data_IF_759295699953
#
_entry.id   IF_759295699953
#
_cell.length_a   1.000
_cell.length_b   1.000
_cell.length_c   1.000
_cell.angle_alpha   90.00
_cell.angle_beta   90.00
_cell.angle_gamma   90.00
#
_symmetry.space_group_name_H-M   'P 1'
#
loop_
_entity.id
_entity.type
_entity.pdbx_description
1 polymer ?
#
# COMPACT_ATOMS: atom_id res chain seq x y z
N UNK A 1 -9.26 -10.05 25.22
CA UNK A 1 -10.10 -9.91 24.32
C UNK A 1 -9.16 -8.74 22.96
N UNK A 2 -9.13 -9.09 21.87
CA UNK A 2 -7.76 -8.19 21.22
C UNK A 2 -9.05 -7.55 20.33
N UNK A 3 -8.38 -6.10 20.48
CA UNK A 3 -9.35 -5.50 19.47
C UNK A 3 -8.89 -5.27 18.33
N UNK A 4 -7.31 -5.24 18.14
CA UNK A 4 -7.07 -5.29 16.52
C UNK A 4 -5.85 -6.39 16.99
N UNK A 5 -5.62 -7.50 15.45
CA UNK A 5 -4.52 -8.46 15.61
C UNK A 5 -4.65 -8.66 14.09
N UNK A 6 -4.12 -9.91 13.64
CA UNK A 6 -3.53 -10.33 12.63
C UNK A 6 -4.31 -10.47 11.87
N UNK A 7 -5.87 -10.86 11.81
CA UNK A 7 -6.80 -10.38 10.92
C UNK A 7 -7.60 -9.45 10.68
N UNK A 8 -7.92 -8.43 11.64
CA UNK A 8 -7.67 -6.69 11.45
C UNK A 8 -6.88 -6.13 10.48
N UNK A 9 -5.50 -6.22 10.63
CA UNK A 9 -4.46 -5.66 9.76
C UNK A 9 -4.77 -6.42 8.40
N UNK A 10 -5.21 -7.40 8.13
CA UNK A 10 -5.20 -8.27 6.89
C UNK A 10 -6.69 -7.84 6.05
N UNK A 11 -8.11 -7.94 6.85
CA UNK A 11 -8.61 -7.02 6.63
C UNK A 11 -8.55 -5.51 6.35
N UNK A 12 -8.16 -4.41 7.03
CA UNK A 12 -7.74 -3.49 6.59
C UNK A 12 -6.63 -3.20 5.91
N UNK A 13 -6.08 -3.56 5.37
CA UNK A 13 -5.34 -3.90 3.91
C UNK A 13 -5.42 -3.90 2.89
N UNK A 14 -6.66 -5.09 3.00
CA UNK A 14 -7.66 -5.96 1.80
C UNK A 14 -8.55 -4.66 1.63
N UNK A 15 -8.67 -3.77 2.22
CA UNK A 15 -9.51 -2.55 2.13
C UNK A 15 -9.16 -1.52 1.07
N UNK A 16 -7.97 -1.16 1.75
CA UNK A 16 -7.09 -0.29 0.74
C UNK A 16 -6.54 -0.85 -0.30
N UNK A 17 -5.65 -1.63 -0.42
CA UNK A 17 -5.80 -2.23 -1.81
C UNK A 17 -6.41 -2.24 -3.05
N UNK A 18 -7.91 -2.74 -2.41
CA UNK A 18 -9.15 -2.56 -3.22
C UNK A 18 -9.19 -1.44 -3.57
N UNK A 19 -9.10 -0.29 -2.90
CA UNK A 19 -9.33 1.08 -3.58
C UNK A 19 -8.04 1.22 -4.13
N UNK A 20 -6.97 1.14 -4.10
CA UNK A 20 -5.97 1.71 -5.19
C UNK A 20 -5.92 0.69 -6.39
N UNK A 21 -6.69 -0.59 -6.30
CA UNK A 21 -6.78 -1.48 -7.24
C UNK A 21 -8.47 -0.92 -8.37
N UNK A 22 -9.16 -0.15 -7.29
CA UNK A 22 -9.98 0.49 -8.47
C UNK A 22 -9.49 2.05 -9.17
N UNK A 23 -8.29 2.83 -8.01
CA UNK A 23 -7.81 3.93 -8.87
C UNK A 23 -7.16 3.60 -10.05
N UNK A 24 -6.65 2.32 -10.06
CA UNK A 24 -5.68 1.93 -11.20
C UNK A 24 -6.58 1.55 -12.79
N UNK A 25 -7.61 0.77 -12.25
CA UNK A 25 -8.83 0.44 -13.31
C UNK A 25 -9.63 1.70 -13.38
N UNK A 26 -9.48 2.93 -13.02
CA UNK A 26 -10.29 4.17 -13.25
C UNK A 26 -9.65 4.69 -14.47
N UNK A 27 -8.31 5.00 -14.19
CA UNK A 27 -7.36 5.90 -14.79
C UNK A 27 -6.81 5.28 -15.84
N UNK A 28 -7.49 6.09 -17.58
CA UNK A 28 -7.01 5.47 -18.43
C UNK A 28 -5.58 4.78 -19.19
N UNK A 29 -5.37 3.84 -19.64
CA UNK A 29 -3.79 3.29 -19.95
C UNK A 29 -2.89 4.33 -20.31
N UNK A 30 -3.62 5.26 -21.51
CA UNK A 30 -3.05 6.42 -21.85
C UNK A 30 -2.36 7.32 -20.80
N UNK A 31 -2.96 7.20 -19.79
CA UNK A 31 -2.27 8.03 -18.84
C UNK A 31 -1.52 7.41 -17.94
N UNK A 32 -1.17 6.24 -17.73
CA UNK A 32 -0.23 5.60 -17.34
C UNK A 32 1.14 6.06 -16.98
N UNK A 33 1.67 7.22 -18.04
CA UNK A 33 2.95 7.87 -18.30
C UNK A 33 2.68 9.46 -17.74
N UNK A 34 1.25 9.49 -17.15
CA UNK A 34 1.32 11.17 -16.31
C UNK A 34 1.72 11.18 -15.13
N UNK A 35 3.09 12.31 -15.31
CA UNK A 35 3.46 12.93 -13.98
C UNK A 35 3.06 14.10 -13.70
N UNK A 36 2.98 14.71 -12.61
CA UNK A 36 2.15 16.09 -11.98
C UNK A 36 3.28 17.11 -11.88
N UNK A 37 4.62 16.32 -12.00
CA UNK A 37 5.49 17.24 -11.73
C UNK A 37 7.16 16.20 -12.88
N UNK A 38 7.49 16.92 -13.31
CA UNK A 38 9.12 16.42 -14.09
C UNK A 38 9.50 15.45 -12.87
N UNK A 39 10.26 15.82 -11.72
CA UNK A 39 10.63 14.67 -10.70
C UNK A 39 9.95 14.25 -9.98
N UNK A 40 8.71 13.71 -10.08
CA UNK A 40 7.66 12.48 -9.64
C UNK A 40 7.81 11.45 -10.12
N UNK A 41 7.16 10.10 -9.98
CA UNK A 41 6.82 9.44 -10.23
C UNK A 41 5.58 9.39 -11.31
N UNK A 42 5.81 8.82 -12.37
CA UNK A 42 4.28 8.65 -13.24
C UNK A 42 3.55 7.50 -12.36
N UNK A 43 1.85 7.76 -12.96
CA UNK A 43 0.78 7.05 -12.30
C UNK A 43 1.30 5.81 -12.46
N UNK A 44 1.49 5.07 -13.20
CA UNK A 44 2.29 3.73 -13.33
C UNK A 44 3.36 3.38 -12.20
N UNK A 45 4.22 3.78 -12.54
CA UNK A 45 5.52 3.90 -11.13
C UNK A 45 4.81 4.05 -10.12
N UNK A 46 3.82 5.01 -9.89
CA UNK A 46 3.02 5.26 -8.21
C UNK A 46 3.20 3.81 -7.77
N UNK A 47 1.92 3.17 -8.93
CA UNK A 47 1.30 1.85 -8.52
C UNK A 47 2.28 1.00 -8.83
N UNK A 48 3.35 0.47 -8.99
CA UNK A 48 4.13 -0.33 -8.98
C UNK A 48 5.15 -0.52 -7.84
N UNK A 49 5.03 0.95 -7.30
CA UNK A 49 5.70 1.13 -5.97
C UNK A 49 4.65 0.57 -5.16
N UNK A 50 3.60 1.05 -5.20
CA UNK A 50 2.85 0.66 -4.08
C UNK A 50 2.68 -0.96 -3.67
N UNK A 51 2.88 -1.63 -5.35
CA UNK A 51 2.84 -3.17 -5.36
C UNK A 51 4.32 -3.42 -4.84
N UNK A 52 5.03 -3.31 -4.69
CA UNK A 52 6.14 -3.63 -3.88
C UNK A 52 6.41 -3.28 -2.76
N UNK A 53 5.64 -2.38 -2.35
CA UNK A 53 5.89 -1.89 -0.41
C UNK A 53 5.69 -2.48 0.35
N UNK A 54 5.16 -3.20 0.04
CA UNK A 54 4.85 -4.48 1.32
C UNK A 54 5.62 -5.32 1.36
N UNK A 55 6.59 -5.24 0.57
CA UNK A 55 8.15 -6.56 0.67
C UNK A 55 9.05 -6.30 1.18
N UNK A 56 9.42 -5.43 1.50
CA UNK A 56 10.29 -4.83 2.58
C UNK A 56 9.54 -5.93 4.23
N UNK A 57 8.46 -5.28 4.81
CA UNK A 57 7.68 -5.48 6.17
C UNK A 57 7.27 -7.09 5.95
N UNK A 58 7.22 -8.04 4.99
CA UNK A 58 6.99 -9.41 4.94
C UNK A 58 7.83 -10.03 4.64
N UNK A 59 9.19 -9.56 4.15
CA UNK A 59 10.58 -9.74 3.95
C UNK A 59 11.29 -10.29 5.59
N UNK A 60 11.33 -9.09 6.44
CA UNK A 60 11.74 -9.33 7.53
C UNK A 60 10.57 -9.90 8.56
N UNK A 61 9.49 -10.20 8.93
CA UNK A 61 8.75 -10.68 9.30
C UNK A 61 8.56 -12.19 8.90
N UNK A 62 8.24 -12.58 7.82
CA UNK A 62 8.71 -14.34 7.53
C UNK A 62 9.63 -14.77 7.75
N UNK A 63 11.06 -14.07 7.66
CA UNK A 63 12.08 -14.49 8.30
C UNK A 63 12.34 -14.18 9.87
N UNK A 64 11.51 -13.57 10.16
CA UNK A 64 11.59 -13.54 11.91
C UNK A 64 12.40 -12.55 12.47
N UNK A 65 13.11 -11.80 11.43
CA UNK A 65 14.47 -11.05 11.27
C UNK A 65 13.86 -10.16 13.11
N UNK A 66 14.46 -9.91 14.14
CA UNK A 66 14.04 -9.10 14.90
C UNK A 66 15.34 -8.22 15.36
N UNK A 67 16.57 -7.52 14.96
CA UNK A 67 17.85 -6.54 14.69
C UNK A 67 17.57 -6.33 13.15
N UNK A 68 17.25 -5.19 12.55
CA UNK A 68 17.15 -4.35 11.62
C UNK A 68 18.95 -4.09 11.27
N UNK A 69 19.71 -4.08 11.88
CA UNK A 69 21.33 -4.16 11.32
C UNK A 69 21.66 -5.09 10.68
N UNK A 70 21.07 -6.58 10.56
CA UNK A 70 21.86 -7.51 9.60
C UNK A 70 20.75 -7.68 8.35
N UNK A 71 19.93 -6.68 8.20
CA UNK A 71 19.36 -5.77 6.64
C UNK A 71 19.95 -5.28 5.84
N UNK A 72 20.61 -5.58 5.07
CA UNK A 72 21.39 -5.50 3.68
C UNK A 72 20.39 -3.97 2.99
N UNK A 73 20.12 -3.03 3.48
CA UNK A 73 19.24 -1.89 3.40
C UNK A 73 19.59 -1.65 1.65
N UNK A 74 21.08 -1.33 1.42
CA UNK A 74 21.37 -0.82 -0.07
C UNK A 74 20.72 -1.72 -1.00
N UNK A 75 21.34 -3.09 -0.77
CA UNK A 75 21.11 -3.91 -1.82
C UNK A 75 19.74 -4.43 -1.96
N UNK A 76 18.29 -4.39 -0.59
CA UNK A 76 17.38 -4.41 -0.68
C UNK A 76 16.83 -3.38 -1.87
N UNK A 77 17.09 -1.74 -1.46
CA UNK A 77 16.61 -0.80 -2.53
C UNK A 77 16.83 -0.82 -3.99
N UNK A 78 18.06 -1.50 -3.98
CA UNK A 78 18.68 -1.22 -5.55
C UNK A 78 17.67 -2.36 -5.95
N UNK A 79 17.61 -3.47 -5.65
CA UNK A 79 16.49 -4.29 -5.95
C UNK A 79 15.03 -4.06 -6.26
N UNK A 80 14.63 -3.33 -5.41
CA UNK A 80 13.33 -2.66 -5.37
C UNK A 80 13.33 -1.87 -6.51
N UNK A 81 14.67 -1.08 -6.37
CA UNK A 81 14.24 0.21 -7.65
C UNK A 81 14.51 -0.03 -9.05
N UNK A 82 15.29 -1.67 -9.16
CA UNK A 82 15.82 -2.65 -10.12
C UNK A 82 14.02 -2.70 -10.97
N UNK A 83 13.00 -3.76 -9.71
CA UNK A 83 11.63 -3.62 -9.75
C UNK A 83 10.86 -3.12 -10.55
N UNK A 84 11.06 -1.65 -9.79
CA UNK A 84 10.24 -0.67 -10.22
C UNK A 84 10.25 -0.04 -11.25
N UNK A 85 11.65 0.04 -12.36
CA UNK A 85 11.97 0.56 -13.20
C UNK A 85 11.83 -1.02 -14.07
N UNK A 86 11.27 -1.76 -14.16
CA UNK A 86 10.95 -2.56 -15.35
C UNK A 86 9.67 -2.22 -16.25
N UNK A 87 9.57 -2.14 -17.26
CA UNK A 87 8.41 -1.66 -18.15
C UNK A 87 7.36 -2.75 -17.70
N UNK A 88 5.57 -2.11 -17.57
CA UNK A 88 4.56 -2.68 -17.35
C UNK A 88 3.65 -2.02 -18.18
N UNK A 89 2.34 -2.62 -18.70
CA UNK A 89 1.39 -2.19 -18.96
C UNK A 89 0.23 -2.14 -18.18
N UNK A 90 -1.29 -1.36 -18.21
CA UNK A 90 -1.92 -1.72 -17.07
C UNK A 90 -2.31 -2.69 -16.56
N UNK A 91 -2.91 -4.26 -17.42
CA UNK A 91 -3.20 -4.89 -16.82
C UNK A 91 -2.29 -5.63 -15.92
N UNK A 92 -1.18 -5.60 -16.28
CA UNK A 92 0.50 -6.08 -15.73
C UNK A 92 0.50 -5.71 -14.27
N UNK A 93 0.40 -4.70 -14.10
CA UNK A 93 0.58 -3.20 -12.63
C UNK A 93 -0.93 -4.39 -12.03
N UNK A 94 -2.28 -3.74 -12.37
CA UNK A 94 -3.75 -4.61 -11.89
C UNK A 94 -2.77 -5.63 -11.22
N UNK A 95 -2.74 -6.74 -12.57
CA UNK A 95 -2.33 -8.40 -11.77
C UNK A 95 -1.44 -7.92 -10.49
N UNK A 96 -0.28 -7.67 -10.67
CA UNK A 96 1.10 -7.28 -9.33
C UNK A 96 0.05 -6.87 -8.25
N UNK A 97 -0.81 -5.56 -8.55
CA UNK A 97 -1.03 -5.16 -7.50
C UNK A 97 -2.49 -6.07 -6.16
N UNK A 98 -2.84 -7.06 -7.36
CA UNK A 98 -3.91 -8.20 -6.76
C UNK A 98 -3.13 -9.39 -6.28
N UNK A 99 -2.10 -9.92 -6.85
CA UNK A 99 -1.41 -10.75 -6.13
C UNK A 99 -0.82 -10.31 -5.04
N UNK A 100 0.07 -9.36 -5.16
CA UNK A 100 0.93 -9.53 -4.10
C UNK A 100 0.62 -8.62 -2.54
N UNK A 101 -0.49 -7.89 -3.15
CA UNK A 101 -1.64 -7.23 -2.10
C UNK A 101 -2.12 -8.39 -1.57
N UNK A 102 -2.85 -9.55 -1.98
CA UNK A 102 -3.43 -11.03 -1.94
C UNK A 102 -2.65 -11.69 -0.86
N UNK A 103 -2.04 -12.46 -1.20
CA UNK A 103 -0.15 -12.67 -0.47
C UNK A 103 -0.23 -11.90 0.80
N UNK A 104 0.19 -10.51 0.78
CA UNK A 104 0.91 -9.93 2.40
C UNK A 104 -0.73 -9.94 3.18
N UNK A 105 -1.78 -9.55 2.79
CA UNK A 105 -3.10 -9.57 3.29
C UNK A 105 -3.52 -10.51 3.83
N UNK A 106 -3.36 -12.03 3.40
CA UNK A 106 -3.32 -13.36 3.70
C UNK A 106 -2.00 -14.05 4.83
N UNK A 107 -1.04 -13.06 4.66
CA UNK A 107 -0.22 -13.27 5.73
C UNK A 107 -0.10 -12.67 6.95
N UNK A 108 -0.73 -11.11 6.95
CA UNK A 108 -1.44 -10.61 8.00
C UNK A 108 -2.17 -11.25 9.01
N UNK A 109 -3.13 -11.66 8.14
CA UNK A 109 -4.25 -12.55 8.86
C UNK A 109 -4.04 -13.76 9.65
N UNK A 110 -2.45 -14.46 9.10
CA UNK A 110 -1.87 -15.93 9.67
C UNK A 110 -1.64 -15.75 10.90
N UNK A 111 -0.73 -14.13 11.55
CA UNK A 111 0.48 -13.85 12.71
C UNK A 111 -0.79 -14.01 13.98
N UNK A 112 0.24 -14.88 14.76
CA UNK A 112 -0.62 -14.77 15.83
C UNK A 112 -0.06 -13.09 17.25
N UNK A 113 -0.98 -13.40 17.80
CA UNK A 113 -0.95 -12.18 18.81
C UNK A 113 0.29 -11.77 19.69
N UNK A 114 0.84 -13.26 19.90
CA UNK A 114 1.86 -13.34 20.58
C UNK A 114 3.77 -12.85 19.89
N UNK A 115 3.29 -13.44 18.51
CA UNK A 115 4.08 -12.72 17.55
C UNK A 115 3.77 -11.34 17.02
N UNK A 116 3.29 -10.87 16.97
CA UNK A 116 2.62 -9.54 16.72
C UNK A 116 3.13 -8.04 18.38
N UNK A 117 3.12 -8.68 19.05
CA UNK A 117 3.72 -8.47 20.46
C UNK A 117 5.17 -8.45 20.43
N UNK A 118 6.15 -9.32 19.59
CA UNK A 118 7.35 -9.10 19.32
C UNK A 118 8.12 -7.93 19.38
N UNK A 119 9.28 -7.92 19.89
CA UNK A 119 10.01 -6.37 19.79
C UNK A 119 10.96 -6.93 18.45
N UNK A 120 10.97 -6.00 17.67
CA UNK A 120 12.46 -5.64 16.50
C UNK A 120 13.59 -4.45 17.05
N UNK A 121 14.85 -4.68 17.26
CA UNK A 121 15.48 -3.59 17.04
C UNK A 121 15.64 -2.87 15.71
N UNK A 122 15.53 -1.38 15.73
CA UNK A 122 15.25 -0.79 14.80
C UNK A 122 17.08 -0.24 14.51
N UNK A 123 17.28 0.13 13.45
CA UNK A 123 18.60 0.67 12.67
C UNK A 123 19.35 1.60 13.59
N UNK A 124 20.63 1.17 14.13
CA UNK A 124 21.57 2.49 14.75
C UNK A 124 21.05 3.61 14.91
N UNK A 125 20.89 4.49 15.64
CA UNK A 125 20.57 5.98 15.60
C UNK A 125 18.97 6.14 15.07
N UNK A 126 18.08 5.09 15.26
CA UNK A 126 16.23 5.76 15.00
C UNK A 126 16.07 5.45 16.39
N UNK A 127 15.23 6.34 16.35
CA UNK A 127 14.60 6.49 17.51
C UNK A 127 12.31 6.01 16.93
N UNK A 128 12.11 5.23 17.77
CA UNK A 128 12.14 4.85 19.01
C UNK A 128 13.56 3.46 18.29
N UNK A 129 14.11 3.00 19.52
CA UNK A 129 15.32 2.25 19.10
C UNK A 129 14.70 0.39 19.25
N UNK A 130 13.54 0.66 19.58
CA UNK A 130 12.81 -0.84 19.25
C UNK A 130 11.49 -0.45 18.66
N UNK A 131 10.65 -1.56 17.92
CA UNK A 131 9.52 -1.64 17.44
C UNK A 131 8.78 -2.97 17.56
N UNK A 132 7.44 -2.70 18.01
CA UNK A 132 6.59 -4.03 17.56
C UNK A 132 6.59 -4.62 16.35
N UNK A 133 6.21 -5.76 16.08
CA UNK A 133 6.18 -6.31 14.47
C UNK A 133 4.99 -5.78 14.33
N UNK A 134 3.48 -5.46 15.43
CA UNK A 134 2.34 -4.88 15.33
C UNK A 134 2.47 -3.48 14.74
N UNK A 135 3.30 -2.71 15.48
CA UNK A 135 3.86 -1.52 14.95
C UNK A 135 4.00 -1.39 13.20
N UNK A 136 5.45 -2.00 13.23
CA UNK A 136 5.94 -2.43 11.90
C UNK A 136 4.65 -2.62 11.19
N UNK A 137 4.22 -3.42 10.93
CA UNK A 137 2.93 -3.95 10.29
C UNK A 137 1.91 -2.82 9.59
N UNK A 138 1.89 -1.90 10.76
CA UNK A 138 0.69 -0.97 10.06
C UNK A 138 1.44 -0.31 8.89
N UNK A 139 2.97 -0.30 9.36
CA UNK A 139 3.49 0.95 7.98
C UNK A 139 2.90 0.26 6.49
N UNK A 140 2.88 -1.06 6.16
CA UNK A 140 2.50 -1.05 4.38
C UNK A 140 0.71 -0.12 4.56
N UNK A 141 0.38 0.00 5.07
CA UNK A 141 -0.93 0.25 4.80
C UNK A 141 -1.26 1.58 4.95
N UNK A 142 0.02 2.62 6.27
CA UNK A 142 0.45 3.60 5.75
C UNK A 142 0.27 4.36 4.17
N UNK A 143 1.53 4.00 4.26
CA UNK A 143 2.38 4.05 3.18
C UNK A 143 1.49 4.09 1.72
N UNK A 144 0.98 3.21 1.84
CA UNK A 144 -0.39 2.51 0.80
C UNK A 144 -1.50 3.86 0.11
N UNK A 145 -1.63 4.28 1.28
CA UNK A 145 -2.88 5.50 1.74
C UNK A 145 -2.11 6.89 1.54
N UNK A 146 -0.99 7.06 1.99
CA UNK A 146 0.03 8.28 1.07
C UNK A 146 -0.35 7.92 0.00
N UNK A 147 0.20 7.32 -0.83
CA UNK A 147 0.59 7.30 -2.36
C UNK A 147 -1.19 7.19 -3.06
N UNK A 148 -1.90 6.75 -2.75
CA UNK A 148 -3.07 6.49 -2.80
C UNK A 148 -3.78 7.86 -2.72
N UNK A 149 -3.75 9.06 -2.00
CA UNK A 149 -4.26 10.45 -1.98
C UNK A 149 -3.56 10.90 -3.27
N UNK A 150 -2.48 10.68 -3.09
CA UNK A 150 -1.44 10.95 -4.38
C UNK A 150 -1.98 10.81 -6.04
N UNK A 151 -2.24 9.19 -5.49
CA UNK A 151 -2.93 8.96 -6.94
C UNK A 151 -4.83 9.77 -7.63
N UNK A 152 -5.29 9.68 -6.58
CA UNK A 152 -6.38 10.43 -6.43
C UNK A 152 -6.56 12.05 -6.88
N UNK A 153 -5.51 12.49 -6.54
CA UNK A 153 -5.12 13.98 -6.96
C UNK A 153 -5.02 14.16 -8.35
N UNK A 154 -3.82 12.86 -8.99
CA UNK A 154 -3.40 12.27 -10.06
C UNK A 154 -4.78 12.39 -10.86
N UNK A 155 -5.85 11.10 -10.92
CA UNK A 155 -7.55 11.21 -11.18
C UNK A 155 -7.95 12.41 -11.41
N UNK A 156 -7.79 13.70 -10.74
CA UNK A 156 -8.62 14.93 -10.56
C UNK A 156 -7.89 16.04 -12.12
N UNK A 157 -6.24 15.90 -11.61
CA UNK A 157 -5.71 16.19 -12.79
C UNK A 157 -5.94 16.10 -14.63
N UNK A 158 -6.16 14.97 -14.31
CA UNK A 158 -6.65 14.19 -15.73
C UNK A 158 -7.63 14.00 -16.28
N UNK A 159 -8.65 14.38 -15.21
CA UNK A 159 -10.54 14.41 -15.54
C UNK A 159 -11.18 13.40 -14.93
N UNK A 160 -10.09 12.51 -14.49
CA UNK A 160 -11.25 11.64 -13.36
C UNK A 160 -11.16 11.69 -12.15
N UNK A 161 -13.15 11.76 -11.99
CA UNK A 161 -13.26 11.84 -10.66
C UNK A 161 -12.63 10.79 -9.99
N UNK A 162 -12.20 10.83 -8.69
CA UNK A 162 -11.57 9.25 -8.17
C UNK A 162 -13.27 8.30 -7.37
N UNK A 163 -13.03 7.38 -7.24
CA UNK A 163 -14.42 6.90 -6.89
C UNK A 163 -14.81 6.73 -5.73
N UNK A 164 -14.05 7.07 -4.41
CA UNK A 164 -14.37 7.05 -3.37
C UNK A 164 -14.95 8.61 -3.36
N UNK A 165 -14.52 9.28 -3.94
CA UNK A 165 -15.81 10.39 -4.87
C UNK A 165 -16.89 10.41 -4.72
N UNK A 166 -17.25 9.73 -6.23
CA UNK A 166 -18.21 9.09 -6.38
C UNK A 166 -19.10 8.35 -5.50
N UNK A 167 -18.68 7.49 -5.05
CA UNK A 167 -19.76 6.83 -3.69
C UNK A 167 -19.91 7.75 -2.60
N UNK A 168 -19.56 8.69 -2.37
CA UNK A 168 -19.37 9.65 -1.15
C UNK A 168 -21.30 10.72 -1.74
N UNK A 169 -20.62 11.53 -3.16
CA UNK A 169 -21.80 11.90 -3.74
C UNK A 169 -23.04 11.01 -3.85
N UNK A 170 -22.76 9.69 -4.40
CA UNK A 170 -24.09 8.48 -4.72
C UNK A 170 -24.92 8.31 -3.11
N UNK A 171 -24.01 8.41 -1.74
CA UNK A 171 -24.67 8.00 -0.78
C UNK A 171 -25.46 8.86 -0.35
N UNK A 172 -25.04 10.19 -0.55
CA UNK A 172 -25.55 11.42 0.15
C UNK A 172 -26.53 12.30 -0.53
N UNK A 173 -26.70 11.98 -2.00
CA UNK A 173 -27.70 11.84 -2.88
C UNK A 173 -28.77 11.21 -2.33
N UNK A 174 -28.87 9.71 -2.16
CA UNK A 174 -29.55 8.20 -1.30
C UNK A 174 -30.57 9.17 -0.48
N UNK A 175 -29.42 9.94 0.67
CA UNK A 175 -29.97 10.28 2.08
C UNK A 175 -30.65 11.67 1.83
N UNK A 176 -31.05 12.44 0.76
CA UNK A 176 -31.45 13.67 0.88
C UNK A 176 -33.14 13.15 0.47
N UNK A 177 -34.19 13.42 1.45
CA UNK A 177 -35.53 13.18 1.17
C UNK A 177 -36.13 13.73 -0.13
N UNK A 178 -36.73 13.27 -0.85
CA UNK A 178 -37.47 13.78 -1.71
C UNK A 178 -37.99 14.69 -1.56
N UNK A 179 -37.89 16.25 -2.23
CA UNK A 179 -38.37 17.24 -1.64
C UNK A 179 -39.86 17.04 -2.78
N UNK A 180 -40.64 17.11 -1.75
CA UNK A 180 -42.32 17.06 -2.15
C UNK A 180 -42.84 18.33 -2.66
#
# INVERSE_FOLDING_TARGET
MTYYGGKELGAAFRTVRKNTIQIAEDIPENKYDFKPAPDTRSVGQTLVHIALSSGFQHHVHSNKINDLKVVNFPELMEKIGSEEAKPRDKAQIIAMLKSDGGKFASYLESLSESFLAEQVMMPPGAEPATKSRFEMLLSPKEHEMHHRAQLMTFERMIGVVPHLTRERQARMAQAQPAQR
#
